data_IF_847697332890
#
_entry.id   IF_847697332890
#
_cell.length_a   1.000
_cell.length_b   1.000
_cell.length_c   1.000
_cell.angle_alpha   90.00
_cell.angle_beta   90.00
_cell.angle_gamma   90.00
#
_symmetry.space_group_name_H-M   'P 1'
#
loop_
_entity.id
_entity.type
_entity.pdbx_description
1 polymer ?
#
# COMPACT_ATOMS: atom_id res chain seq x y z
N UNK A 1 3.61 23.13 18.10
CA UNK A 1 4.25 22.39 17.30
C UNK A 1 3.89 22.02 15.62
N UNK A 2 4.02 23.30 15.12
CA UNK A 2 3.68 23.77 13.65
C UNK A 2 4.69 23.42 12.70
N UNK A 3 4.86 21.81 12.25
CA UNK A 3 6.22 21.78 11.80
C UNK A 3 5.54 21.60 9.98
N UNK A 4 4.13 21.45 10.10
CA UNK A 4 3.63 21.36 8.88
C UNK A 4 3.21 22.85 7.98
N UNK A 5 3.77 24.39 8.81
CA UNK A 5 3.31 25.58 7.68
C UNK A 5 3.53 25.61 6.33
N UNK A 6 4.71 25.28 6.18
CA UNK A 6 5.58 25.54 4.74
C UNK A 6 4.95 24.68 3.82
N UNK A 7 4.48 25.65 2.53
CA UNK A 7 4.11 24.80 1.03
C UNK A 7 4.87 23.95 0.38
N UNK A 8 6.11 24.19 0.91
CA UNK A 8 7.38 23.09 0.13
C UNK A 8 7.72 21.64 0.80
N UNK A 9 7.24 21.67 2.04
CA UNK A 9 6.88 20.48 3.05
C UNK A 9 5.81 19.55 2.72
N UNK A 10 4.76 20.23 2.77
CA UNK A 10 3.26 19.74 2.27
C UNK A 10 3.03 18.73 1.08
N UNK A 11 3.69 19.41 0.22
CA UNK A 11 3.89 18.86 -1.59
C UNK A 11 4.99 17.61 -1.31
N UNK A 12 6.11 17.99 -0.61
CA UNK A 12 7.42 16.44 -0.49
C UNK A 12 6.42 15.53 0.35
N UNK A 13 5.50 15.63 1.02
CA UNK A 13 5.07 14.58 2.00
C UNK A 13 3.83 13.93 0.95
N UNK A 14 3.15 14.71 0.44
CA UNK A 14 2.72 13.89 -0.63
C UNK A 14 3.45 13.46 -1.94
N UNK A 15 3.97 13.71 -2.44
CA UNK A 15 4.91 12.82 -3.31
C UNK A 15 5.36 11.78 -2.19
N UNK A 16 5.77 11.68 -1.58
CA UNK A 16 6.59 10.38 -0.89
C UNK A 16 4.89 9.77 -0.67
N UNK A 17 3.93 10.07 -0.45
CA UNK A 17 2.65 9.21 -0.17
C UNK A 17 2.61 8.55 -1.34
N UNK A 18 2.58 9.06 -2.51
CA UNK A 18 1.96 8.68 -3.54
C UNK A 18 2.97 7.84 -4.27
N UNK A 19 4.20 8.21 -3.95
CA UNK A 19 5.67 7.23 -4.35
C UNK A 19 4.87 5.61 -3.56
N UNK A 20 5.30 5.89 -1.82
CA UNK A 20 4.85 4.41 -1.43
C UNK A 20 3.41 3.88 -1.54
N UNK A 21 2.52 4.41 -2.53
CA UNK A 21 1.58 3.92 -2.46
C UNK A 21 1.83 3.24 -3.96
N UNK A 22 2.29 3.75 -4.91
CA UNK A 22 2.46 3.24 -6.43
C UNK A 22 3.66 1.81 -6.13
N UNK A 23 4.51 1.72 -5.10
CA UNK A 23 5.54 0.74 -4.54
C UNK A 23 4.59 -0.17 -3.76
N UNK A 24 3.20 0.34 -2.92
CA UNK A 24 2.65 -0.90 -2.56
C UNK A 24 1.86 -1.29 -3.57
N UNK A 25 1.45 -1.06 -4.56
CA UNK A 25 0.39 -1.88 -5.32
C UNK A 25 1.58 -2.61 -6.66
N UNK A 26 2.72 -2.27 -6.64
CA UNK A 26 3.64 -2.94 -7.43
C UNK A 26 4.52 -4.29 -6.97
N UNK A 27 4.67 -4.26 -5.89
CA UNK A 27 4.75 -5.09 -4.51
C UNK A 27 4.05 -5.74 -4.18
N UNK A 28 2.50 -5.78 -4.55
CA UNK A 28 1.45 -6.45 -3.85
C UNK A 28 1.61 -7.91 -4.19
N UNK A 29 2.09 -8.51 -5.43
CA UNK A 29 2.28 -9.85 -5.39
C UNK A 29 3.21 -10.04 -4.28
N UNK A 30 4.23 -10.06 -4.11
CA UNK A 30 5.30 -10.18 -2.70
C UNK A 30 4.90 -10.15 -1.82
N UNK A 31 4.33 -8.56 -1.30
CA UNK A 31 3.90 -8.79 -0.20
C UNK A 31 2.80 -9.78 0.34
N UNK A 32 1.79 -10.03 -0.87
CA UNK A 32 1.06 -11.17 -0.44
C UNK A 32 1.49 -12.66 -0.40
N UNK A 33 2.32 -12.99 -1.50
CA UNK A 33 2.89 -14.24 -0.84
C UNK A 33 3.62 -14.64 0.22
N UNK A 34 4.50 -13.46 0.81
CA UNK A 34 4.95 -13.52 2.04
C UNK A 34 4.09 -13.45 3.64
N UNK A 35 2.88 -12.68 3.27
CA UNK A 35 2.04 -12.82 4.10
C UNK A 35 0.89 -13.97 4.48
N UNK A 36 0.84 -14.63 2.99
CA UNK A 36 -0.20 -15.77 2.59
C UNK A 36 1.16 -17.26 3.28
N UNK A 37 2.37 -17.36 2.88
CA UNK A 37 3.15 -17.90 3.21
C UNK A 37 3.12 -18.09 5.24
N UNK A 38 3.36 -16.93 5.62
CA UNK A 38 3.17 -16.92 7.04
C UNK A 38 1.96 -17.23 7.73
N UNK A 39 1.08 -17.18 7.18
CA UNK A 39 -0.38 -17.45 7.37
C UNK A 39 -0.59 -18.98 7.51
N UNK A 40 0.08 -19.92 6.04
CA UNK A 40 0.05 -21.06 6.12
C UNK A 40 1.00 -21.37 7.27
N UNK A 41 2.17 -21.17 7.84
CA UNK A 41 3.22 -21.38 8.93
C UNK A 41 2.36 -21.35 10.31
N UNK A 42 1.20 -20.45 10.46
CA UNK A 42 0.91 -20.33 11.78
C UNK A 42 -0.43 -21.33 11.73
N UNK A 43 -0.64 -21.81 10.67
CA UNK A 43 -1.82 -23.11 10.58
C UNK A 43 -1.07 -24.38 10.45
N UNK A 44 -0.07 -24.37 11.00
CA UNK A 44 0.76 -25.66 11.12
C UNK A 44 1.34 -26.07 9.80
N UNK A 45 1.45 -25.32 8.74
CA UNK A 45 2.62 -25.63 7.96
C UNK A 45 2.36 -26.04 6.92
N UNK A 46 0.59 -26.96 6.49
CA UNK A 46 0.38 -27.11 5.66
C UNK A 46 -0.88 -26.76 5.22
N UNK A 47 -1.77 -26.29 4.25
CA UNK A 47 -3.32 -26.27 4.07
C UNK A 47 -3.11 -26.37 2.40
N UNK A 48 -4.88 -26.78 2.22
CA UNK A 48 -5.03 -27.22 1.12
C UNK A 48 -4.89 -25.81 -0.19
N UNK A 49 -4.30 -26.27 -1.37
CA UNK A 49 -4.29 -25.25 -2.68
C UNK A 49 -4.93 -24.12 -2.93
N UNK A 50 -5.89 -24.15 -2.68
CA UNK A 50 -7.45 -23.75 -2.93
C UNK A 50 -7.43 -22.50 -1.89
N UNK A 51 -7.35 -22.87 -0.65
CA UNK A 51 -7.55 -21.66 0.61
C UNK A 51 -6.22 -20.96 0.61
N UNK A 52 -5.08 -21.64 0.20
CA UNK A 52 -3.55 -20.62 -0.16
C UNK A 52 -4.15 -20.16 -0.90
N UNK A 53 -4.03 -20.27 -2.27
CA UNK A 53 -4.26 -19.16 -3.40
C UNK A 53 -5.73 -18.22 -3.19
N UNK A 54 -6.69 -18.26 -2.37
CA UNK A 54 -7.68 -17.41 -2.12
C UNK A 54 -7.21 -16.47 -1.12
N UNK A 55 -6.18 -17.04 0.12
CA UNK A 55 -6.23 -16.03 0.82
C UNK A 55 -4.72 -15.23 0.06
N UNK A 56 -3.93 -15.51 -0.94
CA UNK A 56 -2.78 -14.57 -1.69
C UNK A 56 -3.88 -13.88 -2.35
N UNK A 57 -4.79 -14.21 -2.93
CA UNK A 57 -5.51 -12.69 -3.92
C UNK A 57 -5.84 -11.93 -2.63
N UNK A 58 -6.71 -12.06 -1.59
CA UNK A 58 -6.91 -11.04 -0.84
C UNK A 58 -6.02 -10.45 -0.42
N UNK A 59 -5.01 -10.68 0.22
CA UNK A 59 -3.67 -10.13 0.40
C UNK A 59 -3.23 -9.53 -0.43
N UNK A 60 -3.18 -9.61 -1.43
CA UNK A 60 -2.72 -8.76 -2.69
C UNK A 60 -3.63 -7.78 -3.25
N UNK A 61 -4.92 -8.43 -3.07
CA UNK A 61 -5.63 -7.64 -3.02
C UNK A 61 -5.90 -6.45 -2.07
N UNK A 62 -5.59 -6.74 -0.87
CA UNK A 62 -5.82 -5.43 0.26
C UNK A 62 -4.54 -4.85 0.01
N UNK A 63 -3.11 -5.21 -0.59
CA UNK A 63 -2.20 -4.41 -0.99
C UNK A 63 -2.38 -3.31 -1.99
N UNK A 64 -3.21 -3.88 -3.08
CA UNK A 64 -4.05 -3.16 -4.31
C UNK A 64 -4.41 -1.65 -3.97
N UNK A 65 -5.39 -2.38 -3.17
CA UNK A 65 -6.21 -1.20 -2.02
C UNK A 65 -5.74 -0.28 -1.62
N UNK A 66 -4.99 -0.45 -0.70
CA UNK A 66 -4.01 0.60 0.44
C UNK A 66 -2.96 1.46 -0.05
N UNK A 67 -2.54 0.59 -1.21
CA UNK A 67 -1.32 1.27 -2.37
C UNK A 67 -2.55 2.39 -3.34
N UNK A 68 -3.58 1.49 -3.08
CA UNK A 68 -3.93 2.79 -4.45
C UNK A 68 -4.93 4.44 -3.37
N UNK A 69 -5.09 3.66 -2.28
CA UNK A 69 -5.79 4.85 -1.28
C UNK A 69 -4.44 5.92 -1.11
N UNK A 70 -3.72 5.20 -1.23
CA UNK A 70 -2.57 6.16 -0.57
C UNK A 70 -1.72 6.84 -1.96
N UNK A 71 -1.69 6.26 -3.02
CA UNK A 71 -0.93 6.45 -4.77
C UNK A 71 -2.40 7.80 -4.56
N UNK A 72 -3.88 7.68 -4.69
CA UNK A 72 -5.14 8.82 -4.48
C UNK A 72 -4.99 9.89 -3.98
N UNK A 73 -4.55 9.80 -2.54
CA UNK A 73 -4.72 10.94 -1.49
C UNK A 73 -3.56 11.45 -1.77
N UNK A 74 -2.25 10.75 -2.23
CA UNK A 74 -1.09 11.31 -2.17
C UNK A 74 -0.80 12.13 -3.62
N UNK A 75 -1.71 12.55 -4.85
CA UNK A 75 -1.44 13.04 -5.80
C UNK A 75 -2.41 13.53 -5.97
N UNK A 76 -3.52 13.59 -5.12
CA UNK A 76 -4.85 14.58 -5.26
C UNK A 76 -4.24 15.50 -4.62
N UNK A 77 -3.51 15.19 -2.89
CA UNK A 77 -3.14 16.41 -2.50
C UNK A 77 -1.64 17.14 -3.06
N UNK A 78 -1.33 16.52 -3.68
CA UNK A 78 0.06 17.16 -4.49
C UNK A 78 -0.49 17.91 -4.92
N UNK A 79 -1.68 17.67 -6.42
CA UNK A 79 -1.67 18.90 -7.52
C UNK A 79 -2.95 19.63 -6.70
N UNK A 80 -3.59 19.28 -5.70
CA UNK A 80 -4.55 20.65 -5.39
C UNK A 80 -3.54 21.62 -4.68
N UNK A 81 -2.59 21.19 -4.33
CA UNK A 81 -1.72 22.24 -3.40
C UNK A 81 -0.78 22.94 -5.00
N UNK A 82 -1.41 22.64 -5.89
CA UNK A 82 -0.94 23.47 -6.92
C UNK A 82 -1.49 24.79 -7.34
N UNK A 83 -2.36 24.51 -6.96
CA UNK A 83 -3.54 25.21 -7.65
C UNK A 83 -4.51 26.70 -6.19
N UNK A 84 -3.42 26.67 -5.10
CA UNK A 84 -3.87 27.66 -4.23
C UNK A 84 -1.85 28.65 -4.23
#
# INVERSE_FOLDING_TARGET
MNILKSPNKMKFVSLVLSLIGLWLMLNSPELGSRFASSWVRSMGGSVDSQEYLQMLKEYISTYKTLGGIFLFVGLFSFLNNHHQ
#
